data_IF_105138803226
#
_entry.id   IF_105138803226
#
_cell.length_a   1.000
_cell.length_b   1.000
_cell.length_c   1.000
_cell.angle_alpha   90.00
_cell.angle_beta   90.00
_cell.angle_gamma   90.00
#
_symmetry.space_group_name_H-M   'P 1'
#
loop_
_entity.id
_entity.type
_entity.pdbx_description
1 polymer ?
#
# COMPACT_ATOMS: atom_id res chain seq x y z
N UNK A 1 15.31 -23.94 -4.95
CA UNK A 1 14.98 -22.85 -3.90
C UNK A 1 14.42 -21.58 -4.98
N UNK A 2 13.08 -21.20 -4.60
CA UNK A 2 12.34 -20.38 -5.62
C UNK A 2 13.41 -18.82 -5.73
N UNK A 3 13.14 -18.05 -6.68
CA UNK A 3 13.94 -16.81 -7.17
C UNK A 3 12.77 -16.14 -6.45
N UNK A 4 13.55 -14.68 -5.92
CA UNK A 4 12.93 -14.00 -4.63
C UNK A 4 13.42 -12.64 -5.26
N UNK A 5 12.77 -11.18 -5.14
CA UNK A 5 13.16 -10.34 -5.51
C UNK A 5 12.61 -9.75 -4.00
N UNK A 6 13.73 -8.79 -3.42
CA UNK A 6 12.83 -7.66 -2.15
C UNK A 6 13.26 -6.62 -2.18
N UNK A 7 12.68 -5.91 -1.55
CA UNK A 7 13.10 -4.76 -1.64
C UNK A 7 12.91 -4.03 0.38
N UNK A 8 14.00 -3.41 0.78
CA UNK A 8 14.53 -2.91 1.95
C UNK A 8 13.54 -1.53 2.22
N UNK A 9 13.16 -1.57 3.72
CA UNK A 9 12.38 -0.69 4.54
C UNK A 9 13.24 0.79 3.93
N UNK A 10 12.77 1.60 3.80
CA UNK A 10 13.51 3.27 4.04
C UNK A 10 13.66 3.41 5.15
N UNK A 11 12.41 3.01 6.45
CA UNK A 11 12.46 2.66 7.80
C UNK A 11 13.37 1.52 8.51
N UNK A 12 13.70 0.90 7.59
CA UNK A 12 14.60 -0.22 8.17
C UNK A 12 13.92 -1.36 8.78
N UNK A 13 12.40 -1.33 8.81
CA UNK A 13 11.40 -2.41 9.08
C UNK A 13 11.84 -3.31 8.13
N UNK A 14 10.94 -5.08 8.45
CA UNK A 14 11.16 -6.36 7.84
C UNK A 14 11.31 -5.79 6.19
N UNK A 15 12.09 -6.23 5.19
CA UNK A 15 11.65 -5.94 4.01
C UNK A 15 10.55 -6.72 3.32
N UNK A 16 9.73 -6.18 2.34
CA UNK A 16 8.71 -6.98 1.52
C UNK A 16 9.83 -8.21 0.42
N UNK A 17 9.44 -9.36 0.42
CA UNK A 17 9.61 -10.47 -0.25
C UNK A 17 8.82 -10.77 -1.88
N UNK A 18 9.13 -10.58 -2.81
CA UNK A 18 8.40 -10.95 -4.02
C UNK A 18 8.56 -12.31 -4.50
N UNK A 19 7.80 -13.28 -4.63
CA UNK A 19 8.64 -14.36 -5.48
C UNK A 19 8.04 -14.19 -7.00
N UNK A 20 9.20 -15.02 -7.77
CA UNK A 20 9.13 -15.09 -8.95
C UNK A 20 8.63 -16.61 -9.93
N UNK A 21 7.83 -16.19 -11.24
CA UNK A 21 7.77 -14.72 -11.62
C UNK A 21 6.66 -13.80 -10.93
N UNK A 22 7.00 -12.97 -10.84
CA UNK A 22 5.88 -11.61 -10.39
C UNK A 22 4.46 -12.08 -11.17
N UNK A 23 3.36 -11.55 -10.91
CA UNK A 23 1.78 -12.31 -10.86
C UNK A 23 1.80 -10.99 -12.55
N UNK A 24 1.52 -11.35 -13.63
CA UNK A 24 1.60 -11.23 -14.60
C UNK A 24 0.20 -10.44 -14.40
N UNK A 25 -0.64 -9.24 -15.02
CA UNK A 25 -1.39 -9.01 -14.95
C UNK A 25 -2.79 -8.75 -15.40
N UNK A 26 -3.77 -9.49 -14.52
CA UNK A 26 -4.48 -9.84 -14.78
C UNK A 26 -5.89 -9.11 -13.72
N UNK A 27 -6.70 -9.58 -13.25
CA UNK A 27 -7.72 -9.05 -12.61
C UNK A 27 -6.63 -8.42 -11.05
N UNK A 28 -5.37 -8.77 -10.85
CA UNK A 28 -4.54 -8.88 -10.39
C UNK A 28 -3.12 -7.37 -10.49
N UNK A 29 -3.25 -6.36 -9.89
CA UNK A 29 -2.15 -5.53 -10.20
C UNK A 29 -0.41 -6.37 -10.86
N UNK A 30 0.12 -5.75 -11.81
CA UNK A 30 1.31 -6.06 -12.21
C UNK A 30 2.17 -5.86 -10.99
N UNK A 31 2.68 -6.95 -10.65
CA UNK A 31 3.70 -7.18 -9.38
C UNK A 31 5.04 -6.41 -10.01
N UNK A 32 5.80 -6.18 -10.86
CA UNK A 32 6.54 -5.70 -11.74
C UNK A 32 5.94 -4.30 -11.44
N UNK A 33 5.03 -4.05 -12.18
CA UNK A 33 4.51 -2.44 -11.69
C UNK A 33 4.53 -1.62 -10.19
N UNK A 34 4.39 -2.43 -9.49
CA UNK A 34 3.85 -2.27 -7.64
C UNK A 34 5.27 -2.29 -7.37
N UNK A 35 6.11 -2.99 -7.91
CA UNK A 35 7.80 -2.77 -6.94
C UNK A 35 8.45 -1.60 -7.58
N UNK A 36 7.81 -1.40 -8.89
CA UNK A 36 8.50 0.16 -9.83
C UNK A 36 7.70 1.29 -9.24
N UNK A 37 6.40 1.69 -8.85
CA UNK A 37 5.63 2.31 -7.96
C UNK A 37 6.29 2.79 -6.64
N UNK A 38 6.33 1.47 -5.93
CA UNK A 38 6.93 1.16 -4.47
C UNK A 38 8.30 2.48 -4.49
N UNK A 39 9.19 1.79 -5.27
CA UNK A 39 10.60 2.26 -5.61
C UNK A 39 9.91 4.02 -5.90
N UNK A 40 9.15 4.46 -6.85
CA UNK A 40 9.16 5.86 -6.70
C UNK A 40 8.56 6.34 -5.33
N UNK A 41 7.47 5.90 -4.88
CA UNK A 41 7.31 6.40 -3.67
C UNK A 41 8.07 6.75 -2.91
N UNK A 42 8.81 5.69 -2.27
CA UNK A 42 10.10 6.07 -1.79
C UNK A 42 11.31 6.90 -1.97
N UNK A 43 11.36 7.11 -3.03
CA UNK A 43 11.88 8.83 -3.74
C UNK A 43 11.36 9.79 -2.87
N UNK A 44 9.77 9.94 -3.25
CA UNK A 44 9.03 11.05 -3.29
C UNK A 44 8.99 11.47 -1.72
N UNK A 45 8.69 10.19 -0.66
CA UNK A 45 9.20 10.52 0.55
C UNK A 45 10.31 10.70 1.02
N UNK A 46 11.53 10.49 0.19
CA UNK A 46 13.10 10.50 0.59
C UNK A 46 13.25 11.57 -0.73
N UNK A 47 13.35 13.04 -0.58
CA UNK A 47 13.79 13.54 -1.57
C UNK A 47 15.31 13.16 -1.70
N UNK A 48 16.26 13.50 -0.64
CA UNK A 48 17.91 12.78 -1.06
C UNK A 48 18.04 11.67 -1.43
N UNK A 49 17.16 10.29 -1.95
CA UNK A 49 16.99 9.41 -2.87
C UNK A 49 16.47 9.66 -4.29
N UNK A 50 15.54 10.65 -4.01
CA UNK A 50 14.44 11.12 -5.57
C UNK A 50 15.46 11.46 -7.04
N UNK A 51 17.03 11.78 -6.63
CA UNK A 51 17.81 11.91 -8.03
C UNK A 51 18.66 10.63 -8.48
N UNK A 52 19.11 9.79 -7.11
CA UNK A 52 19.12 8.03 -7.60
C UNK A 52 18.41 7.40 -7.90
N UNK A 53 17.32 7.08 -7.71
CA UNK A 53 16.16 6.51 -7.86
C UNK A 53 15.54 6.65 -8.85
N UNK A 54 15.31 7.74 -9.63
CA UNK A 54 15.03 7.84 -10.93
C UNK A 54 15.91 8.22 -11.92
N UNK A 55 17.31 8.18 -11.86
CA UNK A 55 18.06 8.65 -12.62
C UNK A 55 18.81 7.26 -13.34
N UNK A 56 19.40 6.69 -11.63
CA UNK A 56 19.60 5.51 -11.71
C UNK A 56 19.65 4.46 -11.77
N UNK A 57 18.42 4.21 -11.16
CA UNK A 57 18.03 2.72 -10.58
C UNK A 57 16.09 2.81 -11.23
N UNK A 58 15.73 3.55 -11.60
CA UNK A 58 14.36 3.08 -12.60
C UNK A 58 15.06 3.67 -14.00
N UNK A 59 16.15 3.47 -14.62
CA UNK A 59 16.45 3.32 -16.06
C UNK A 59 17.08 2.07 -16.25
N UNK A 60 16.26 1.81 -17.44
CA UNK A 60 16.56 0.55 -18.46
C UNK A 60 16.47 -0.74 -17.58
N UNK A 61 15.17 -0.83 -17.34
CA UNK A 61 14.73 -2.12 -16.82
C UNK A 61 14.09 -2.89 -17.41
N UNK A 62 14.55 -4.35 -17.57
CA UNK A 62 12.97 -5.47 -18.29
C UNK A 62 11.96 -6.17 -16.97
N UNK A 63 10.99 -5.94 -16.93
CA UNK A 63 9.81 -6.06 -15.99
C UNK A 63 9.67 -7.62 -16.22
N UNK A 64 10.51 -8.26 -17.12
CA UNK A 64 9.94 -9.86 -17.73
C UNK A 64 11.38 -10.76 -17.57
N UNK A 65 12.49 -10.19 -16.95
CA UNK A 65 13.56 -10.54 -16.92
C UNK A 65 13.59 -10.24 -14.78
N UNK A 66 14.34 -12.02 -14.65
CA UNK A 66 14.51 -11.98 -13.01
C UNK A 66 15.92 -11.05 -13.03
N UNK A 67 16.60 -11.35 -13.76
CA UNK A 67 18.36 -10.74 -13.51
C UNK A 67 18.01 -9.07 -13.74
N UNK A 68 17.33 -8.99 -14.59
CA UNK A 68 17.26 -7.38 -14.32
C UNK A 68 16.27 -6.23 -13.51
N UNK A 69 14.85 -7.30 -13.10
CA UNK A 69 14.48 -6.78 -11.77
C UNK A 69 14.99 -6.91 -10.60
N UNK A 70 16.40 -7.99 -10.24
CA UNK A 70 16.88 -8.21 -9.09
C UNK A 70 18.01 -7.00 -9.44
N UNK A 71 18.09 -6.89 -10.12
CA UNK A 71 19.54 -5.48 -10.36
C UNK A 71 19.27 -4.36 -9.96
N UNK A 72 17.52 -4.17 -10.72
CA UNK A 72 17.10 -2.92 -10.09
C UNK A 72 16.70 -3.17 -8.53
N UNK A 73 16.59 -4.05 -8.17
CA UNK A 73 16.31 -4.04 -6.38
C UNK A 73 17.53 -4.37 -5.32
N UNK A 74 18.71 -4.55 -6.55
CA UNK A 74 19.86 -4.34 -5.52
C UNK A 74 20.31 -3.19 -5.47
N UNK A 75 20.21 -2.00 -6.64
CA UNK A 75 20.71 -0.98 -6.56
C UNK A 75 19.65 0.06 -5.36
N UNK A 76 18.22 -0.64 -5.51
CA UNK A 76 17.64 -0.03 -4.38
C UNK A 76 17.96 0.15 -2.82
N UNK A 77 18.30 -1.25 -2.68
CA UNK A 77 18.31 -2.06 -1.42
C UNK A 77 19.87 -1.42 -0.87
N UNK A 78 21.05 -0.94 -1.73
CA UNK A 78 22.36 -0.80 -1.32
C UNK A 78 22.41 1.41 -0.94
N UNK A 79 21.14 2.15 -2.14
CA UNK A 79 20.64 3.28 -1.74
C UNK A 79 19.81 3.53 -0.34
N UNK A 80 19.27 2.38 -0.01
CA UNK A 80 18.30 2.35 1.57
C UNK A 80 19.36 1.88 2.56
N UNK A 81 20.10 0.94 2.32
CA UNK A 81 20.82 0.58 2.95
C UNK A 81 21.89 1.93 3.64
N UNK A 82 22.22 2.36 2.90
CA UNK A 82 23.32 3.68 3.27
C UNK A 82 22.58 4.91 3.95
N UNK A 83 21.20 4.90 3.61
CA UNK A 83 20.56 5.95 4.17
C UNK A 83 20.06 5.73 5.96
N UNK A 84 19.83 4.62 6.03
CA UNK A 84 19.60 3.90 7.22
C UNK A 84 20.52 3.98 8.09
N UNK A 85 21.73 3.46 7.74
CA UNK A 85 23.07 3.84 8.33
C UNK A 85 23.46 5.30 8.71
N UNK A 86 23.48 5.93 7.45
CA UNK A 86 23.23 7.72 8.27
C UNK A 86 22.41 7.37 9.09
N UNK A 87 21.40 7.92 9.10
CA UNK A 87 20.04 8.28 10.25
C UNK A 87 20.44 7.74 10.99
N UNK A 88 20.96 6.59 11.45
CA UNK A 88 21.39 5.18 12.98
C UNK A 88 22.75 6.56 13.35
N UNK A 89 23.18 6.94 12.97
CA UNK A 89 24.22 7.82 13.11
C UNK A 89 24.32 9.80 13.71
N UNK A 90 22.61 9.74 13.19
CA UNK A 90 22.34 11.52 13.47
C UNK A 90 21.33 11.17 14.84
N UNK A 91 20.82 12.22 15.81
CA UNK A 91 20.50 12.23 16.98
C UNK A 91 18.96 13.05 16.27
N UNK A 92 18.40 12.82 15.20
CA UNK A 92 17.39 13.03 14.15
C UNK A 92 16.65 12.10 14.49
N UNK A 93 15.42 12.75 15.59
CA UNK A 93 13.99 11.82 15.63
C UNK A 93 13.54 11.84 14.64
N UNK A 94 13.19 10.48 14.11
CA UNK A 94 11.95 10.43 12.61
C UNK A 94 10.43 10.77 13.58
N UNK A 95 10.06 11.80 12.77
CA UNK A 95 8.92 12.61 12.95
C UNK A 95 7.51 11.63 12.26
N UNK A 96 6.72 11.03 12.83
CA UNK A 96 5.70 9.93 12.35
C UNK A 96 4.58 11.27 11.25
N UNK A 97 4.73 10.81 9.87
CA UNK A 97 4.01 11.82 9.21
C UNK A 97 3.00 11.37 8.69
N UNK A 98 1.48 11.94 8.37
CA UNK A 98 0.77 10.91 7.21
C UNK A 98 1.27 11.08 6.04
N UNK A 99 0.67 10.02 5.31
CA UNK A 99 1.29 9.72 4.11
C UNK A 99 0.59 10.93 3.05
N UNK A 100 1.56 11.21 2.44
CA UNK A 100 0.63 11.69 0.85
C UNK A 100 -0.45 10.98 -0.12
N UNK A 101 -1.39 11.94 -0.17
CA UNK A 101 -2.72 11.16 -0.97
C UNK A 101 -2.18 9.74 -2.13
N UNK A 102 -1.15 10.39 -2.58
CA UNK A 102 -0.97 9.27 -3.64
C UNK A 102 -0.11 8.00 -3.15
N UNK A 103 0.57 8.36 -2.06
CA UNK A 103 1.18 7.79 -1.13
C UNK A 103 0.18 6.33 -0.43
N UNK A 104 -0.98 6.98 -0.16
CA UNK A 104 -1.82 6.18 0.78
C UNK A 104 -2.62 5.69 -0.40
N UNK A 105 -2.93 6.35 -1.52
CA UNK A 105 -3.64 5.34 -2.69
C UNK A 105 -2.94 4.05 -2.81
N UNK A 106 -1.56 4.27 -3.01
CA UNK A 106 -0.47 3.09 -3.40
C UNK A 106 -0.83 2.30 -2.84
N UNK A 107 -0.80 2.60 -1.29
CA UNK A 107 -0.30 1.74 -0.12
C UNK A 107 -2.01 0.36 0.12
N UNK A 108 -2.73 1.83 -0.13
CA UNK A 108 -4.24 0.83 -0.24
C UNK A 108 -4.19 -0.24 -0.81
N UNK A 109 -3.78 -0.10 -2.72
CA UNK A 109 -3.78 -0.98 -3.59
C UNK A 109 -2.82 -1.97 -3.36
N UNK A 110 -1.78 -1.76 -2.89
CA UNK A 110 -0.93 -2.83 -2.45
C UNK A 110 -1.34 -4.25 -1.26
N UNK A 111 -1.79 -3.35 0.06
CA UNK A 111 -2.74 -3.92 0.85
C UNK A 111 -3.79 -4.78 0.36
N UNK A 112 -4.82 -4.20 -0.61
CA UNK A 112 -5.89 -4.77 -1.29
C UNK A 112 -4.93 -5.87 -2.56
N UNK A 113 -4.13 -5.81 -2.86
CA UNK A 113 -3.47 -6.84 -4.02
C UNK A 113 -3.06 -8.19 -3.14
N UNK A 114 -2.63 -7.99 -2.05
CA UNK A 114 -2.33 -8.88 -0.95
C UNK A 114 -3.31 -10.00 -0.43
N UNK A 115 -3.94 -8.59 0.35
CA UNK A 115 -5.49 -9.21 1.08
C UNK A 115 -6.67 -10.04 0.32
N UNK A 116 -6.96 -9.42 -0.86
CA UNK A 116 -8.19 -9.98 -1.48
C UNK A 116 -8.03 -10.89 -2.68
N UNK A 117 -7.55 -12.37 -3.03
CA UNK A 117 -7.52 -13.13 -3.40
C UNK A 117 -8.01 -13.25 -4.29
N UNK A 118 -9.51 -13.46 -4.14
CA UNK A 118 -10.17 -13.83 -4.85
C UNK A 118 -11.50 -12.78 -5.36
N UNK A 119 -11.09 -11.78 -5.72
CA UNK A 119 -11.97 -10.48 -5.88
C UNK A 119 -13.45 -10.91 -6.26
N UNK A 120 -13.08 -11.76 -7.53
CA UNK A 120 -14.68 -13.00 -8.22
C UNK A 120 -15.58 -12.93 -6.68
N UNK A 121 -15.10 -13.57 -5.82
CA UNK A 121 -16.07 -13.52 -4.49
C UNK A 121 -16.86 -12.44 -3.99
N UNK A 122 -16.24 -11.34 -3.96
CA UNK A 122 -17.51 -9.97 -3.79
C UNK A 122 -18.15 -9.89 -4.36
N UNK A 123 -18.32 -9.87 -6.04
CA UNK A 123 -19.41 -9.73 -6.68
C UNK A 123 -20.90 -10.96 -6.44
N UNK A 124 -20.50 -11.94 -5.32
CA UNK A 124 -21.38 -13.21 -5.45
C UNK A 124 -22.28 -12.50 -3.98
N UNK A 125 -23.50 -11.81 -4.23
CA UNK A 125 -24.26 -11.52 -3.60
C UNK A 125 -25.45 -11.44 -4.32
N UNK A 126 -27.05 -12.13 -3.39
CA UNK A 126 -28.15 -11.83 -3.99
C UNK A 126 -28.47 -10.70 -4.63
N UNK A 127 -29.12 -10.01 -5.81
CA UNK A 127 -29.47 -8.45 -6.15
C UNK A 127 -30.73 -8.09 -5.39
N UNK A 128 -30.62 -7.00 -4.96
CA UNK A 128 -31.85 -6.34 -4.06
C UNK A 128 -31.41 -6.81 -2.70
N UNK A 129 -30.42 -7.09 -1.63
CA UNK A 129 -29.62 -7.13 -0.55
C UNK A 129 -29.28 -6.52 0.22
N UNK A 130 -29.35 -6.36 1.23
CA UNK A 130 -27.92 -5.16 1.84
C UNK A 130 -26.26 -5.80 1.72
N UNK A 131 -26.59 -6.80 0.99
CA UNK A 131 -25.08 -7.38 1.36
C UNK A 131 -24.85 -7.16 -1.07
N UNK A 132 -24.66 -6.06 -1.36
CA UNK A 132 -24.83 -6.02 -2.98
C UNK A 132 -23.19 -4.73 -2.03
N UNK A 133 -21.45 -5.83 -3.05
CA UNK A 133 -20.50 -5.24 -2.95
C UNK A 133 -20.79 -3.90 -4.04
N UNK A 134 -20.30 -2.66 -3.30
CA UNK A 134 -19.95 -1.54 -4.40
C UNK A 134 -18.18 -0.98 -3.98
N UNK A 135 -17.20 -1.17 -4.77
CA UNK A 135 -16.60 -0.18 -4.21
C UNK A 135 -16.19 1.13 -4.04
N UNK A 136 -16.11 1.86 -3.16
CA UNK A 136 -16.40 3.13 -2.94
C UNK A 136 -15.19 4.03 -3.22
N UNK A 137 -14.89 5.03 -4.10
CA UNK A 137 -13.34 5.64 -4.75
C UNK A 137 -13.10 6.19 -3.98
N UNK A 138 -11.48 5.61 -4.21
CA UNK A 138 -10.50 6.77 -3.42
C UNK A 138 -11.06 8.07 -3.28
N UNK A 139 -11.00 8.92 -4.42
CA UNK A 139 -11.52 9.96 -4.79
C UNK A 139 -12.24 11.04 -3.93
N UNK A 140 -13.25 10.07 -3.81
CA UNK A 140 -14.74 10.90 -3.46
C UNK A 140 -14.27 10.52 -1.50
N UNK A 141 -13.50 9.18 -0.93
CA UNK A 141 -13.09 9.73 0.09
C UNK A 141 -12.11 10.65 0.69
N UNK A 142 -11.37 11.19 -0.50
CA UNK A 142 -10.76 12.43 -0.38
C UNK A 142 -11.71 13.49 -0.33
N UNK A 143 -12.69 13.48 -1.31
CA UNK A 143 -13.40 15.07 -1.12
C UNK A 143 -14.58 14.94 -0.09
N UNK A 144 -14.73 14.21 0.24
CA UNK A 144 -15.36 13.91 1.88
C UNK A 144 -14.57 14.31 2.91
N UNK A 145 -13.36 13.84 2.86
CA UNK A 145 -12.58 14.50 3.73
C UNK A 145 -11.95 16.31 4.02
N UNK A 146 -11.99 16.64 2.69
CA UNK A 146 -11.82 18.18 2.28
C UNK A 146 -13.14 18.47 2.78
N UNK A 147 -14.28 18.04 2.64
CA UNK A 147 -15.43 18.75 2.96
C UNK A 147 -15.98 18.97 4.43
N UNK A 148 -15.21 18.19 5.20
CA UNK A 148 -15.52 18.03 6.52
C UNK A 148 -14.33 18.56 7.71
N UNK A 149 -14.41 19.03 8.94
CA UNK A 149 -13.64 18.94 9.66
C UNK A 149 -13.30 17.95 10.84
N UNK A 150 -12.38 16.93 10.25
CA UNK A 150 -12.38 15.85 11.36
C UNK A 150 -11.13 16.35 12.05
N UNK A 151 -11.42 15.88 13.51
CA UNK A 151 -10.39 16.39 14.72
C UNK A 151 -10.15 15.09 15.18
N UNK A 152 -8.94 15.28 16.31
CA UNK A 152 -8.55 14.11 17.36
C UNK A 152 -10.23 13.63 18.28
N UNK A 153 -11.00 14.23 18.46
CA UNK A 153 -12.17 14.02 19.46
C UNK A 153 -13.19 13.13 18.34
N UNK A 154 -13.08 13.01 17.20
CA UNK A 154 -14.20 12.57 16.43
C UNK A 154 -14.11 11.04 16.22
N UNK A 155 -15.23 10.15 15.85
CA UNK A 155 -14.94 8.62 15.73
C UNK A 155 -15.93 8.51 14.90
N UNK A 156 -15.34 7.88 13.72
CA UNK A 156 -15.83 7.58 12.01
C UNK A 156 -16.06 6.01 12.19
N UNK A 157 -17.39 5.91 11.88
CA UNK A 157 -17.95 4.41 11.41
C UNK A 157 -18.40 4.41 9.91
N UNK A 158 -17.80 2.89 9.43
CA UNK A 158 -18.38 2.16 7.97
C UNK A 158 -19.52 1.11 8.56
N UNK A 159 -20.38 1.67 7.67
CA UNK A 159 -21.44 0.62 7.84
C UNK A 159 -22.07 0.12 6.81
N UNK A 160 -21.70 -1.33 6.74
CA UNK A 160 -21.59 -2.26 5.68
C UNK A 160 -19.96 -1.83 4.95
N UNK A 161 -18.92 -1.94 5.80
CA UNK A 161 -17.67 -0.98 5.17
C UNK A 161 -16.83 -3.04 4.35
N UNK A 162 -17.39 -3.57 3.88
CA UNK A 162 -17.22 -4.38 2.88
C UNK A 162 -15.40 -5.07 3.05
N UNK A 163 -14.85 -5.29 2.56
CA UNK A 163 -13.13 -5.36 2.95
C UNK A 163 -12.13 -4.07 3.65
N UNK A 164 -12.96 -2.74 4.22
CA UNK A 164 -12.73 -1.99 4.88
C UNK A 164 -11.69 -1.07 4.60
N UNK A 165 -11.42 -0.44 3.22
CA UNK A 165 -10.41 0.13 2.11
C UNK A 165 -11.13 1.58 2.29
N UNK A 166 -12.33 2.23 3.04
CA UNK A 166 -12.75 3.37 3.29
C UNK A 166 -12.32 3.60 4.89
N UNK A 167 -12.01 2.80 5.63
CA UNK A 167 -11.80 2.88 7.23
C UNK A 167 -10.24 3.10 6.89
N UNK A 168 -9.82 2.24 6.41
CA UNK A 168 -8.22 1.97 6.46
C UNK A 168 -7.76 3.30 5.86
N UNK A 169 -8.32 4.07 4.66
CA UNK A 169 -8.23 5.20 4.44
C UNK A 169 -8.20 6.71 5.47
N UNK A 170 -9.59 6.77 6.47
CA UNK A 170 -9.66 7.47 6.91
C UNK A 170 -8.50 7.41 8.00
N UNK A 171 -8.50 6.81 8.26
CA UNK A 171 -7.47 6.31 9.93
C UNK A 171 -6.07 6.66 9.27
N UNK A 172 -5.36 6.70 7.81
CA UNK A 172 -4.48 7.05 7.67
C UNK A 172 -4.44 8.69 7.55
N UNK A 173 -5.73 8.81 6.71
CA UNK A 173 -5.84 10.44 6.11
C UNK A 173 -6.11 11.32 7.07
N UNK A 174 -6.41 11.30 8.03
CA UNK A 174 -7.06 12.15 9.06
C UNK A 174 -6.81 12.05 10.65
N UNK A 175 -6.81 12.80 11.37
CA UNK A 175 -6.49 13.50 12.93
C UNK A 175 -7.89 11.96 13.91
N UNK A 176 -9.11 11.22 13.13
CA UNK A 176 -9.84 10.94 14.03
C UNK A 176 -9.31 9.84 14.96
N UNK A 177 -10.13 9.52 15.87
CA UNK A 177 -9.49 9.33 17.59
C UNK A 177 -9.31 8.21 16.94
N UNK A 178 -10.64 7.35 16.77
CA UNK A 178 -10.75 5.79 16.32
C UNK A 178 -11.84 5.64 14.65
N UNK A 179 -11.29 5.17 13.90
CA UNK A 179 -11.78 4.64 12.85
C UNK A 179 -12.39 3.23 12.87
N UNK A 180 -14.04 2.57 12.58
CA UNK A 180 -14.57 1.22 13.04
C UNK A 180 -14.76 0.91 11.41
N UNK A 181 -15.10 -0.46 11.05
CA UNK A 181 -15.81 -0.91 9.86
C UNK A 181 -17.05 -1.75 10.53
N UNK A 182 -18.06 -1.92 10.26
CA UNK A 182 -18.65 -3.43 10.54
C UNK A 182 -19.36 -3.91 9.30
N UNK A 183 -18.84 -4.89 9.19
CA UNK A 183 -19.43 -5.77 7.99
C UNK A 183 -20.38 -6.92 8.16
N UNK A 184 -20.98 -7.17 7.64
CA UNK A 184 -22.31 -8.69 7.78
C UNK A 184 -21.59 -9.43 6.94
N UNK A 185 -21.28 -9.47 5.78
CA UNK A 185 -21.06 -10.44 4.58
C UNK A 185 -19.53 -11.61 4.93
N UNK A 186 -19.47 -12.42 5.01
CA UNK A 186 -18.73 -13.60 5.70
C UNK A 186 -17.53 -13.26 4.66
N UNK A 187 -17.46 -13.04 3.40
CA UNK A 187 -16.57 -12.97 1.93
C UNK A 187 -15.66 -11.71 2.76
N UNK A 188 -16.21 -10.73 2.30
CA UNK A 188 -15.63 -9.83 2.69
C UNK A 188 -14.84 -9.09 3.97
N UNK A 189 -15.68 -9.42 5.05
CA UNK A 189 -15.22 -9.40 6.84
C UNK A 189 -14.49 -10.43 6.60
N UNK A 190 -13.96 -11.61 6.39
CA UNK A 190 -12.66 -12.18 6.13
C UNK A 190 -11.19 -11.74 5.20
N UNK A 191 -11.99 -10.97 4.38
CA UNK A 191 -10.89 -9.69 3.22
C UNK A 191 -10.38 -8.92 4.34
N UNK A 192 -11.22 -8.44 5.24
CA UNK A 192 -10.85 -6.93 6.07
C UNK A 192 -10.10 -7.33 7.24
N UNK A 193 -10.10 -8.44 7.66
CA UNK A 193 -9.22 -8.89 8.81
C UNK A 193 -7.61 -9.07 7.93
N UNK A 194 -7.15 -9.88 6.78
CA UNK A 194 -6.43 -9.71 5.98
C UNK A 194 -5.65 -8.39 5.60
N UNK A 195 -6.68 -7.26 5.01
CA UNK A 195 -6.49 -5.89 4.84
C UNK A 195 -5.79 -5.19 6.05
N UNK A 196 -6.70 -5.61 7.25
CA UNK A 196 -5.97 -5.00 8.62
C UNK A 196 -4.75 -5.35 8.93
N UNK A 197 -4.37 -6.64 8.60
CA UNK A 197 -2.77 -6.88 9.10
C UNK A 197 -2.23 -6.92 8.08
N UNK A 198 -2.10 -6.71 6.56
CA UNK A 198 -1.03 -6.00 5.58
C UNK A 198 -1.12 -4.22 5.92
N UNK A 199 -1.84 -3.92 6.33
CA UNK A 199 -1.90 -2.53 6.40
C UNK A 199 -0.86 -2.19 7.55
N UNK A 200 -0.90 -2.43 8.27
CA UNK A 200 -0.09 -2.52 9.97
C UNK A 200 1.54 -2.84 9.84
#
# INVERSE_FOLDING_TARGET
MAQELVLHSPVGAEPVVYPWPLSSGGDRSDGAAEILDTIRWVGEDHPELEFALKNNILSDYDTRSFESMKGLCDKYNRAIDSIVQLEKGTSLQRVSKQPSRGLLRHILQQVYNQAVLEPEKLNQYEPFSPEVYGETSYDLICQMIDEIEITSEDVFLDLGSGVGQVVLQMAAATSCKICLGVEKADVPSRYAEQMTASFK
#
